data_IF_462003131064
#
_entry.id   IF_462003131064
#
_cell.length_a   1.000
_cell.length_b   1.000
_cell.length_c   1.000
_cell.angle_alpha   90.00
_cell.angle_beta   90.00
_cell.angle_gamma   90.00
#
_symmetry.space_group_name_H-M   'P 1'
#
loop_
_entity.id
_entity.type
_entity.pdbx_description
1 polymer ?
#
# COMPACT_ATOMS: atom_id res chain seq x y z
N UNK A 1 32.05 -19.23 3.55
CA UNK A 1 30.88 -19.48 4.25
C UNK A 1 30.64 -18.11 4.10
N UNK A 2 29.26 -17.62 3.49
CA UNK A 2 28.40 -16.62 2.76
C UNK A 2 28.28 -15.79 4.05
N UNK A 3 28.47 -14.85 4.56
CA UNK A 3 28.02 -14.40 5.82
C UNK A 3 26.14 -14.13 6.63
N UNK A 4 25.82 -14.17 7.26
CA UNK A 4 24.22 -13.96 7.25
C UNK A 4 23.33 -14.34 6.18
N UNK A 5 23.90 -16.08 5.73
CA UNK A 5 22.73 -16.36 4.78
C UNK A 5 22.18 -17.61 5.03
N UNK A 6 21.66 -17.70 7.21
CA UNK A 6 20.62 -18.76 7.52
C UNK A 6 19.19 -19.09 7.09
N UNK A 7 19.12 -18.21 6.59
CA UNK A 7 17.36 -18.25 5.63
C UNK A 7 17.50 -18.24 4.48
N UNK A 8 18.75 -18.69 3.46
CA UNK A 8 19.47 -18.48 2.33
C UNK A 8 20.02 -17.44 2.18
N UNK A 9 20.16 -16.77 0.66
CA UNK A 9 21.22 -15.78 0.58
C UNK A 9 21.02 -14.34 0.49
N UNK A 10 21.35 -13.65 0.86
CA UNK A 10 21.24 -12.07 0.88
C UNK A 10 19.91 -11.99 -0.05
N UNK A 11 20.29 -11.70 -1.21
CA UNK A 11 19.49 -11.36 -2.49
C UNK A 11 19.03 -12.39 -2.99
N UNK A 12 18.33 -12.19 -3.67
CA UNK A 12 17.03 -13.72 -4.14
C UNK A 12 17.15 -13.20 -5.57
N UNK A 13 17.28 -14.46 -6.82
CA UNK A 13 16.59 -13.85 -7.90
C UNK A 13 15.30 -14.39 -7.95
N UNK A 14 14.31 -13.83 -8.53
CA UNK A 14 12.90 -13.68 -8.90
C UNK A 14 12.66 -13.82 -9.90
N UNK A 15 11.69 -14.80 -10.35
CA UNK A 15 11.12 -14.89 -11.53
C UNK A 15 9.24 -13.76 -12.05
N UNK A 16 9.40 -13.50 -12.61
CA UNK A 16 8.07 -12.31 -13.27
C UNK A 16 7.83 -12.58 -14.73
N UNK A 17 6.54 -12.77 -14.79
CA UNK A 17 5.81 -12.67 -16.25
C UNK A 17 5.86 -11.42 -16.95
N UNK A 18 6.43 -10.91 -18.22
CA UNK A 18 6.44 -10.31 -18.97
C UNK A 18 5.26 -9.78 -19.83
N UNK A 19 4.81 -8.72 -20.18
CA UNK A 19 3.67 -8.53 -21.22
C UNK A 19 3.79 -9.12 -22.65
N UNK A 20 3.43 -9.25 -23.16
CA UNK A 20 3.84 -10.41 -24.46
C UNK A 20 5.07 -11.33 -24.01
N UNK A 21 4.06 -11.87 -25.29
CA UNK A 21 4.82 -13.58 -25.77
C UNK A 21 4.97 -14.60 -24.50
N UNK A 22 4.51 -14.48 -23.38
CA UNK A 22 4.23 -15.51 -22.00
C UNK A 22 5.62 -15.62 -21.56
N UNK A 23 7.30 -14.71 -21.62
CA UNK A 23 8.48 -14.37 -21.16
C UNK A 23 8.73 -14.44 -19.49
N UNK A 24 9.46 -14.59 -19.61
CA UNK A 24 9.72 -14.27 -17.89
C UNK A 24 10.84 -13.53 -18.08
N UNK A 25 11.12 -12.80 -16.99
CA UNK A 25 12.03 -12.32 -16.59
C UNK A 25 12.89 -12.07 -14.94
N UNK A 26 13.93 -12.22 -14.77
CA UNK A 26 14.23 -12.12 -13.56
C UNK A 26 14.64 -10.71 -12.77
N UNK A 27 14.17 -10.45 -11.24
CA UNK A 27 14.65 -9.58 -10.62
C UNK A 27 15.51 -10.06 -9.52
N UNK A 28 15.92 -8.88 -9.00
CA UNK A 28 16.86 -9.16 -7.83
C UNK A 28 15.81 -8.89 -6.83
N UNK A 29 15.91 -9.36 -5.61
CA UNK A 29 15.23 -8.96 -4.66
C UNK A 29 15.66 -9.35 -3.34
N UNK A 30 15.41 -8.69 -2.01
CA UNK A 30 16.04 -8.78 -0.50
C UNK A 30 15.45 -10.25 -0.15
N UNK A 31 16.29 -11.25 0.35
CA UNK A 31 15.81 -12.50 0.68
C UNK A 31 15.37 -11.79 3.02
N UNK A 32 14.29 -11.42 2.66
CA UNK A 32 13.79 -10.19 4.19
C UNK A 32 14.08 -11.39 5.49
N UNK A 33 14.32 -12.54 5.30
CA UNK A 33 14.10 -13.60 6.37
C UNK A 33 15.76 -13.71 6.89
N UNK A 34 16.71 -13.41 6.12
CA UNK A 34 18.09 -13.27 5.90
C UNK A 34 18.45 -12.08 6.43
N UNK A 35 17.54 -10.92 5.90
CA UNK A 35 18.20 -9.86 6.21
C UNK A 35 17.81 -9.57 7.82
N UNK A 36 16.93 -9.64 8.55
CA UNK A 36 15.97 -9.33 9.42
C UNK A 36 17.55 -10.04 10.74
N UNK A 37 17.60 -11.61 10.48
CA UNK A 37 18.12 -12.10 11.05
C UNK A 37 19.81 -11.72 11.00
N UNK A 38 20.39 -11.07 9.95
CA UNK A 38 21.31 -11.14 9.70
C UNK A 38 22.20 -9.46 10.12
N UNK A 39 20.43 -8.89 10.60
CA UNK A 39 21.33 -7.77 10.78
C UNK A 39 20.80 -7.78 12.68
N UNK A 40 20.17 -8.81 13.29
CA UNK A 40 19.50 -8.81 14.65
C UNK A 40 20.99 -9.80 15.27
N UNK A 41 21.87 -10.47 14.25
CA UNK A 41 23.01 -11.01 14.86
C UNK A 41 24.09 -10.22 14.63
N UNK A 42 24.06 -9.41 13.93
CA UNK A 42 25.28 -8.09 13.69
C UNK A 42 25.66 -7.29 15.14
N UNK A 43 24.44 -7.14 15.49
CA UNK A 43 24.61 -5.95 17.08
C UNK A 43 24.42 -4.77 16.64
N UNK A 44 23.98 -3.62 17.77
CA UNK A 44 24.12 -2.30 17.61
C UNK A 44 22.65 -2.29 17.72
N UNK A 45 22.42 -0.79 17.34
CA UNK A 45 20.52 0.05 17.64
C UNK A 45 19.76 -1.18 16.87
N UNK A 46 19.59 -1.82 16.01
CA UNK A 46 18.31 -2.60 15.70
C UNK A 46 18.19 -3.96 16.59
N UNK A 47 19.67 -4.23 17.00
CA UNK A 47 19.51 -5.34 17.97
C UNK A 47 18.69 -5.04 19.25
N UNK A 48 18.96 -3.68 19.87
CA UNK A 48 18.37 -3.27 21.06
C UNK A 48 17.03 -2.51 20.76
N UNK A 49 16.87 -2.43 19.68
CA UNK A 49 15.36 -2.56 19.57
C UNK A 49 14.18 -3.55 19.31
N UNK A 50 15.09 -4.43 18.56
CA UNK A 50 14.21 -5.98 18.72
C UNK A 50 14.50 -7.05 20.22
N UNK A 51 15.30 -6.34 21.05
CA UNK A 51 15.58 -7.04 22.43
C UNK A 51 14.49 -6.40 23.19
N UNK A 52 14.25 -5.00 23.18
CA UNK A 52 13.53 -3.89 23.98
C UNK A 52 12.05 -4.50 23.66
N UNK A 53 11.65 -4.20 22.29
CA UNK A 53 10.46 -5.08 21.64
C UNK A 53 10.02 -6.54 22.12
N UNK A 54 11.00 -7.14 22.17
CA UNK A 54 10.70 -8.66 22.81
C UNK A 54 10.25 -8.83 24.67
N UNK A 55 11.25 -7.78 25.13
CA UNK A 55 11.13 -7.62 26.45
C UNK A 55 9.45 -7.19 26.70
N UNK A 56 9.28 -6.21 26.14
CA UNK A 56 8.01 -5.54 26.24
C UNK A 56 6.68 -6.21 25.64
N UNK A 57 7.01 -7.32 24.62
CA UNK A 57 5.91 -7.59 23.82
C UNK A 57 6.17 -8.99 22.95
N UNK A 58 6.61 -10.04 23.86
CA UNK A 58 7.03 -11.36 23.61
C UNK A 58 6.32 -12.11 22.21
N UNK A 59 7.35 -12.64 21.68
CA UNK A 59 6.38 -13.90 20.45
C UNK A 59 5.89 -14.77 20.45
N UNK A 60 4.85 -15.10 20.30
CA UNK A 60 4.73 -17.07 20.18
C UNK A 60 3.59 -17.21 19.02
N UNK A 61 2.85 -18.42 18.69
CA UNK A 61 2.19 -18.52 17.41
C UNK A 61 1.00 -18.00 17.53
N UNK A 62 0.13 -17.96 18.88
CA UNK A 62 -0.66 -17.04 19.23
C UNK A 62 -0.18 -15.45 19.38
N UNK A 63 0.13 -14.82 19.46
CA UNK A 63 0.69 -13.59 19.99
C UNK A 63 2.12 -13.14 18.60
N UNK A 64 2.06 -13.36 17.82
CA UNK A 64 2.87 -13.28 16.21
C UNK A 64 3.38 -11.24 16.53
N UNK A 65 4.47 -11.30 16.20
CA UNK A 65 4.54 -9.66 15.70
C UNK A 65 3.87 -9.62 14.37
N UNK A 66 3.55 -8.09 13.72
CA UNK A 66 3.02 -7.90 12.42
C UNK A 66 3.98 -7.47 11.63
N UNK A 67 4.36 -7.77 10.51
CA UNK A 67 5.00 -6.73 9.39
C UNK A 67 4.31 -6.02 8.41
N UNK A 68 4.93 -4.74 8.84
CA UNK A 68 4.56 -3.62 7.46
C UNK A 68 5.56 -3.85 6.04
N UNK A 69 3.98 -3.73 5.17
CA UNK A 69 5.18 -3.59 3.86
C UNK A 69 5.01 -1.98 3.18
N UNK A 70 6.09 -1.40 3.18
CA UNK A 70 5.59 0.26 2.77
C UNK A 70 6.17 -0.21 1.18
N UNK A 71 5.45 1.13 0.46
CA UNK A 71 5.66 0.97 -0.64
C UNK A 71 5.35 2.09 -1.48
N UNK A 72 6.54 2.68 -2.13
CA UNK A 72 6.44 3.76 -3.21
C UNK A 72 6.90 3.81 -4.69
N UNK A 73 6.49 4.68 -5.32
CA UNK A 73 7.55 4.72 -6.59
C UNK A 73 7.74 6.27 -6.68
N UNK A 74 8.57 6.42 -6.27
CA UNK A 74 9.97 7.31 -5.95
C UNK A 74 10.80 8.16 -7.34
N UNK A 75 10.57 9.39 -7.68
CA UNK A 75 11.61 10.11 -8.38
C UNK A 75 12.97 10.71 -7.59
N UNK A 76 14.07 9.99 -8.12
CA UNK A 76 14.92 10.50 -7.21
C UNK A 76 15.59 11.85 -8.18
N UNK A 77 15.90 12.84 -7.56
CA UNK A 77 16.26 14.29 -8.13
C UNK A 77 14.66 15.21 -8.90
N UNK A 78 14.72 15.86 -9.55
CA UNK A 78 14.19 16.58 -9.67
C UNK A 78 12.45 15.90 -10.64
N UNK A 79 11.74 16.25 -9.73
CA UNK A 79 10.78 15.59 -10.29
C UNK A 79 9.62 15.97 -11.67
N UNK A 80 10.18 17.37 -12.04
CA UNK A 80 9.76 18.38 -12.95
C UNK A 80 10.59 17.70 -14.59
N UNK A 81 11.67 17.25 -14.04
CA UNK A 81 12.16 16.62 -15.41
C UNK A 81 11.81 16.14 -15.94
N UNK A 82 12.35 16.16 -17.33
CA UNK A 82 11.71 15.20 -18.67
C UNK A 82 12.45 14.03 -18.82
N UNK A 83 13.57 13.83 -17.64
CA UNK A 83 14.40 12.18 -17.97
C UNK A 83 13.78 11.48 -16.63
N UNK A 84 13.08 11.25 -16.63
CA UNK A 84 12.40 10.07 -15.37
C UNK A 84 13.02 8.55 -15.27
N UNK A 85 14.33 8.61 -15.86
CA UNK A 85 14.83 7.53 -16.11
C UNK A 85 15.49 6.58 -14.88
N UNK A 86 15.06 7.40 -13.83
CA UNK A 86 16.05 6.95 -12.41
C UNK A 86 14.42 6.32 -11.93
N UNK A 87 13.32 7.02 -11.82
CA UNK A 87 12.05 6.39 -10.92
C UNK A 87 11.83 5.03 -10.72
N UNK A 88 11.95 4.73 -9.71
CA UNK A 88 11.92 3.33 -9.21
C UNK A 88 10.63 3.03 -8.16
N UNK A 89 10.46 1.88 -8.19
CA UNK A 89 9.31 1.61 -7.39
C UNK A 89 10.07 1.11 -5.80
N UNK A 90 10.07 1.49 -4.83
CA UNK A 90 11.02 0.69 -3.51
C UNK A 90 9.76 0.43 -2.87
N UNK A 91 10.38 -0.95 -2.02
CA UNK A 91 9.74 -1.72 -1.05
C UNK A 91 10.64 -1.68 0.55
N UNK A 92 9.81 -1.32 1.21
CA UNK A 92 10.43 -1.22 2.72
C UNK A 92 9.14 -2.02 3.85
N UNK A 93 10.14 -3.09 4.45
CA UNK A 93 9.64 -3.63 5.46
C UNK A 93 9.40 -3.28 7.03
N UNK A 94 8.54 -3.46 8.11
CA UNK A 94 8.92 -3.21 9.76
C UNK A 94 7.79 -3.68 10.24
N UNK A 95 7.96 -3.54 11.40
CA UNK A 95 6.89 -3.97 12.60
C UNK A 95 6.33 -3.13 13.29
N UNK A 96 4.93 -3.52 13.26
CA UNK A 96 4.00 -2.41 13.79
C UNK A 96 4.19 -2.68 15.47
N UNK A 97 4.90 -3.59 16.06
CA UNK A 97 5.26 -3.67 17.15
C UNK A 97 6.57 -2.98 17.64
N UNK A 98 7.03 -1.70 16.85
CA UNK A 98 8.37 -1.31 16.96
C UNK A 98 7.56 0.16 17.48
N UNK A 99 6.54 0.13 17.08
CA UNK A 99 5.39 1.83 17.56
C UNK A 99 6.39 2.74 17.63
N UNK A 100 6.33 3.75 18.19
CA UNK A 100 7.38 4.98 17.97
C UNK A 100 8.32 5.29 16.99
N UNK A 101 8.97 3.97 17.17
CA UNK A 101 10.01 3.77 16.43
C UNK A 101 9.96 3.55 14.74
N UNK A 102 8.62 3.30 14.88
CA UNK A 102 8.05 3.15 12.95
C UNK A 102 8.29 4.74 12.14
N UNK A 103 8.36 6.06 13.02
CA UNK A 103 8.78 7.00 12.76
C UNK A 103 10.65 7.23 12.49
N UNK A 104 10.89 6.48 12.73
CA UNK A 104 12.59 6.43 12.36
C UNK A 104 12.86 5.55 10.82
N UNK A 105 13.63 6.09 9.97
CA UNK A 105 14.26 5.44 9.13
C UNK A 105 14.46 4.07 9.32
N UNK A 106 15.84 4.11 10.33
CA UNK A 106 16.59 2.95 10.60
C UNK A 106 16.10 2.14 11.57
N UNK A 107 14.24 1.86 11.63
CA UNK A 107 13.57 0.94 11.85
C UNK A 107 13.02 0.51 10.68
N UNK A 108 13.08 0.50 9.30
CA UNK A 108 12.84 0.18 7.92
C UNK A 108 13.65 -0.61 7.10
N UNK A 109 13.39 -1.76 6.75
CA UNK A 109 14.41 -1.86 5.70
C UNK A 109 14.39 -2.78 4.40
N UNK A 110 15.00 -2.07 3.25
CA UNK A 110 14.56 -1.75 1.89
C UNK A 110 14.45 -3.47 1.90
N UNK A 111 13.38 -3.79 0.92
CA UNK A 111 12.99 -5.30 0.59
C UNK A 111 13.41 -5.18 -1.06
N UNK A 112 13.29 -4.44 -1.73
CA UNK A 112 13.41 -3.96 -3.37
C UNK A 112 13.65 -2.22 -3.18
N UNK A 113 14.55 -2.31 -4.80
CA UNK A 113 14.38 -1.34 -5.59
C UNK A 113 14.35 -1.74 -6.99
N UNK A 114 13.18 -1.00 -8.00
CA UNK A 114 13.35 -1.93 -9.11
C UNK A 114 12.49 -0.38 -10.22
N UNK A 115 13.32 -0.22 -10.85
CA UNK A 115 12.81 1.18 -11.72
C UNK A 115 11.23 0.67 -12.64
N UNK A 116 10.70 1.94 -12.80
CA UNK A 116 9.62 1.97 -12.92
C UNK A 116 9.60 1.45 -14.69
N UNK A 117 10.40 1.92 -14.79
CA UNK A 117 10.27 1.01 -16.31
C UNK A 117 10.37 -0.20 -16.45
N UNK A 118 10.96 -0.86 -15.58
CA UNK A 118 11.25 -2.04 -15.70
C UNK A 118 9.68 -2.90 -14.40
N UNK A 119 9.50 -2.00 -13.91
CA UNK A 119 7.93 -2.46 -13.27
C UNK A 119 6.70 -2.67 -14.60
N UNK A 120 7.08 -2.02 -15.30
CA UNK A 120 6.09 -1.45 -16.52
C UNK A 120 6.40 -2.56 -17.59
N UNK A 121 7.08 -3.40 -17.87
CA UNK A 121 6.96 -4.29 -18.57
C UNK A 121 6.41 -5.72 -17.84
N UNK A 122 6.23 -5.57 -16.51
CA UNK A 122 5.38 -6.76 -15.95
C UNK A 122 4.48 -7.10 -16.27
N UNK A 123 3.31 -8.13 -16.19
CA UNK A 123 2.14 -8.33 -17.05
C UNK A 123 0.87 -7.80 -15.72
N UNK A 124 1.42 -7.88 -14.15
CA UNK A 124 0.62 -7.02 -13.12
C UNK A 124 1.42 -6.61 -11.73
N UNK A 125 2.27 -5.47 -13.69
CA UNK A 125 3.12 -4.44 -12.68
C UNK A 125 3.45 -4.64 -11.60
N UNK A 126 3.59 -4.04 -10.58
CA UNK A 126 3.86 -3.56 -9.28
C UNK A 126 3.06 -4.50 -8.18
N UNK A 127 1.94 -5.18 -8.42
CA UNK A 127 1.15 -6.23 -8.21
C UNK A 127 1.81 -7.74 -7.78
N UNK A 128 2.56 -7.94 -9.04
CA UNK A 128 3.40 -9.41 -9.17
C UNK A 128 4.48 -8.87 -8.51
N UNK A 129 4.91 -7.91 -8.24
CA UNK A 129 6.19 -7.49 -7.55
C UNK A 129 5.74 -7.82 -5.77
N UNK A 130 4.65 -7.47 -5.36
CA UNK A 130 4.46 -7.99 -4.14
C UNK A 130 4.25 -8.91 -3.99
N UNK A 131 3.55 -9.55 -4.80
CA UNK A 131 2.68 -11.48 -4.97
C UNK A 131 4.44 -12.15 -4.84
N UNK A 132 5.71 -11.87 -5.70
CA UNK A 132 6.68 -12.48 -5.25
C UNK A 132 7.08 -12.32 -3.78
N UNK A 133 7.42 -11.52 -3.40
CA UNK A 133 7.36 -10.70 -1.96
C UNK A 133 7.22 -11.34 -1.31
N UNK A 134 5.46 -11.67 -1.06
CA UNK A 134 5.09 -11.94 0.32
C UNK A 134 5.45 -13.38 0.03
N UNK A 135 5.21 -14.22 -1.09
CA UNK A 135 5.43 -15.42 -1.43
C UNK A 135 6.75 -15.81 -0.76
N UNK A 136 7.87 -15.04 -0.99
CA UNK A 136 9.60 -15.35 -0.15
C UNK A 136 9.79 -15.22 0.83
N UNK A 137 8.39 -14.44 2.04
CA UNK A 137 8.56 -14.36 2.71
C UNK A 137 7.80 -15.35 3.74
N UNK A 138 6.58 -15.83 3.55
CA UNK A 138 5.58 -16.46 3.56
C UNK A 138 5.37 -18.11 3.51
N UNK A 139 5.77 -18.07 2.31
CA UNK A 139 5.37 -19.12 1.43
C UNK A 139 7.02 -20.01 1.00
N UNK A 140 7.96 -19.74 1.60
CA UNK A 140 9.32 -20.40 1.09
C UNK A 140 9.59 -21.29 1.91
N UNK A 141 10.67 -22.37 2.04
CA UNK A 141 11.20 -23.16 3.21
C UNK A 141 10.75 -22.62 4.73
N UNK A 142 10.99 -21.68 4.59
CA UNK A 142 11.16 -21.25 5.85
C UNK A 142 9.39 -20.37 5.87
N UNK A 143 8.79 -20.77 7.07
CA UNK A 143 7.08 -20.47 7.68
C UNK A 143 7.79 -18.95 8.95
N UNK A 144 7.70 -18.26 8.81
CA UNK A 144 7.81 -16.79 9.81
C UNK A 144 6.34 -17.06 10.92
N UNK A 145 5.84 -18.00 10.75
CA UNK A 145 4.49 -17.82 11.91
C UNK A 145 4.41 -19.18 12.74
N UNK A 146 5.79 -20.28 12.13
CA UNK A 146 6.16 -21.12 12.98
C UNK A 146 7.08 -20.83 13.51
N UNK A 147 8.12 -19.51 13.53
CA UNK A 147 8.64 -19.04 14.67
C UNK A 147 10.31 -19.11 13.86
N UNK A 148 10.53 -17.89 13.37
CA UNK A 148 12.38 -17.85 13.23
C UNK A 148 13.25 -17.82 14.09
N UNK A 149 14.55 -18.67 14.28
CA UNK A 149 15.74 -18.72 15.15
C UNK A 149 16.22 -17.58 14.75
N UNK A 150 16.67 -16.87 15.87
CA UNK A 150 17.45 -15.66 15.48
C UNK A 150 18.79 -15.99 16.95
N UNK A 151 19.70 -15.56 16.52
CA UNK A 151 21.04 -15.55 17.40
C UNK A 151 21.33 -13.91 17.54
N UNK A 152 21.49 -13.99 18.95
CA UNK A 152 22.02 -12.46 19.54
C UNK A 152 23.38 -12.60 19.10
N UNK A 153 24.09 -10.86 18.98
CA UNK A 153 25.60 -10.82 19.10
C UNK A 153 26.03 -11.80 20.52
N UNK A 154 25.57 -11.98 21.61
CA UNK A 154 25.97 -13.20 22.61
C UNK A 154 25.81 -14.77 22.73
N UNK A 155 25.59 -14.62 21.13
CA UNK A 155 24.78 -16.14 20.92
C UNK A 155 23.39 -17.20 21.32
N UNK A 156 22.59 -15.68 22.16
CA UNK A 156 21.28 -16.40 22.96
C UNK A 156 20.31 -16.50 21.61
N UNK A 157 19.64 -17.51 21.90
CA UNK A 157 18.54 -17.86 20.91
C UNK A 157 17.39 -17.34 21.00
N UNK A 158 17.18 -16.70 20.24
CA UNK A 158 15.67 -15.70 20.22
C UNK A 158 14.54 -16.20 19.15
N UNK A 159 13.25 -16.59 19.52
CA UNK A 159 12.50 -17.25 18.65
C UNK A 159 11.68 -15.59 18.02
N UNK A 160 11.45 -15.33 16.82
CA UNK A 160 10.51 -14.43 15.76
C UNK A 160 9.29 -15.00 15.53
N UNK A 161 8.13 -15.01 16.27
CA UNK A 161 7.07 -15.42 15.21
C UNK A 161 6.87 -13.96 14.56
N UNK A 162 5.76 -14.07 13.10
CA UNK A 162 5.33 -12.43 12.92
C UNK A 162 4.30 -13.78 11.92
N UNK A 163 3.72 -12.39 11.20
CA UNK A 163 2.10 -12.71 10.57
C UNK A 163 2.14 -11.20 9.48
N UNK A 164 1.59 -10.97 8.46
CA UNK A 164 1.40 -10.05 7.76
C UNK A 164 0.65 -9.30 8.06
N UNK A 165 1.01 -7.68 8.13
CA UNK A 165 -0.07 -6.93 9.21
C UNK A 165 -0.57 -5.93 8.35
N UNK A 166 0.50 -5.43 7.44
CA UNK A 166 -0.91 -4.64 6.26
C UNK A 166 0.15 -3.92 5.28
N UNK A 167 -0.68 -3.29 4.23
CA UNK A 167 0.46 -3.15 3.26
C UNK A 167 0.06 -0.83 3.71
N UNK A 168 1.21 -0.22 4.18
CA UNK A 168 1.03 0.98 4.09
C UNK A 168 1.93 1.61 2.69
N UNK A 169 0.86 2.42 1.74
CA UNK A 169 0.81 2.80 1.04
C UNK A 169 -0.21 4.52 0.82
N UNK A 170 0.24 4.85 0.25
CA UNK A 170 -0.34 6.18 -0.79
C UNK A 170 -1.79 5.34 -1.82
N UNK A 171 -2.52 6.59 -2.26
CA UNK A 171 -4.04 6.24 -3.28
C UNK A 171 -3.72 5.20 -4.81
N UNK A 172 -2.16 5.87 -5.03
CA UNK A 172 -1.89 5.47 -6.18
C UNK A 172 -1.45 4.14 -6.18
N UNK A 173 -0.61 3.52 -5.46
CA UNK A 173 0.09 2.35 -4.94
C UNK A 173 -0.44 1.36 -4.88
N UNK A 174 -1.80 1.31 -3.99
CA UNK A 174 -2.63 0.52 -3.58
C UNK A 174 -3.47 0.16 -4.63
N UNK A 175 -4.15 1.53 -5.77
CA UNK A 175 -4.27 1.08 -6.82
C UNK A 175 -3.91 0.08 -7.76
N UNK A 176 -2.63 0.14 -7.86
CA UNK A 176 -1.68 -0.68 -8.56
C UNK A 176 -1.26 -1.86 -7.74
N UNK A 177 -1.16 -2.11 -7.05
CA UNK A 177 -0.68 -3.50 -5.87
C UNK A 177 -1.83 -4.29 -6.03
N UNK A 178 -3.29 -3.52 -5.69
CA UNK A 178 -4.12 -4.53 -5.44
C UNK A 178 -5.16 -4.68 -6.96
N UNK A 179 -4.42 -4.04 -8.65
CA UNK A 179 -4.98 -4.23 -9.33
C UNK A 179 -6.64 -3.67 -9.48
N UNK A 180 -6.80 -2.37 -8.83
CA UNK A 180 -7.84 -1.21 -8.66
C UNK A 180 -8.00 -0.89 -10.10
N UNK A 181 -9.34 -0.21 -10.36
CA UNK A 181 -9.51 0.46 -11.81
C UNK A 181 -9.19 2.09 -11.08
N UNK A 182 -9.43 2.33 -9.91
CA UNK A 182 -10.26 3.38 -9.26
C UNK A 182 -10.86 4.58 -9.75
N UNK A 183 -10.51 5.76 -10.21
CA UNK A 183 -11.41 6.70 -11.27
C UNK A 183 -11.74 6.50 -12.22
N UNK A 184 -11.37 5.20 -12.80
CA UNK A 184 -11.93 4.88 -14.22
C UNK A 184 -12.40 3.22 -14.31
N UNK A 185 -12.61 3.24 -12.63
CA UNK A 185 -13.74 2.24 -12.93
C UNK A 185 -15.61 2.71 -12.57
N UNK A 186 -16.04 1.81 -12.16
CA UNK A 186 -17.93 2.75 -11.40
C UNK A 186 -17.50 2.15 -10.20
N UNK A 187 -16.96 1.14 -9.96
CA UNK A 187 -16.29 1.24 -8.30
C UNK A 187 -15.13 1.79 -7.89
N UNK A 188 -15.31 2.81 -7.74
CA UNK A 188 -13.82 3.38 -7.49
C UNK A 188 -12.73 3.20 -5.95
N UNK A 189 -13.80 2.74 -5.00
CA UNK A 189 -13.47 2.18 -3.72
C UNK A 189 -13.60 0.96 -3.26
N UNK A 190 -12.24 -0.04 -3.39
CA UNK A 190 -11.97 -1.13 -3.07
C UNK A 190 -12.82 -1.84 -1.62
N UNK A 191 -13.02 -0.63 -0.53
CA UNK A 191 -13.22 -1.06 0.69
C UNK A 191 -15.03 -0.72 0.67
N UNK A 192 -15.38 0.00 0.02
CA UNK A 192 -16.74 -0.38 -0.10
C UNK A 192 -17.66 -0.63 -0.92
N UNK A 193 -18.85 -1.48 -0.70
CA UNK A 193 -19.17 -2.29 -1.95
C UNK A 193 -20.20 -1.31 -2.28
N UNK A 194 -20.78 -0.69 -1.78
CA UNK A 194 -21.92 0.64 -2.38
C UNK A 194 -21.23 2.43 -2.81
N UNK A 195 -20.40 2.31 -2.86
CA UNK A 195 -19.42 3.59 -3.37
C UNK A 195 -19.30 3.37 -4.69
N UNK A 196 -20.36 4.56 -5.65
CA UNK A 196 -20.17 3.82 -7.40
C UNK A 196 -20.27 5.32 -7.88
N UNK A 197 -19.29 5.44 -9.06
CA UNK A 197 -19.78 6.62 -10.06
C UNK A 197 -21.10 6.92 -9.83
N UNK A 198 -22.14 8.24 -9.83
CA UNK A 198 -23.46 8.20 -9.97
C UNK A 198 -23.60 8.32 -11.08
N UNK A 199 -22.99 8.54 -12.28
CA UNK A 199 -22.88 9.57 -13.84
C UNK A 199 -22.67 11.29 -13.07
N UNK A 200 -22.71 12.04 -14.19
CA UNK A 200 -23.09 13.53 -13.91
C UNK A 200 -23.90 14.05 -14.01
N UNK A 201 -24.72 14.07 -12.54
CA UNK A 201 -26.05 14.72 -12.46
C UNK A 201 -26.65 16.17 -13.60
N UNK A 202 -27.31 15.47 -14.51
CA UNK A 202 -28.21 16.23 -15.24
C UNK A 202 -28.90 17.61 -14.41
N UNK A 203 -29.57 17.35 -13.23
CA UNK A 203 -30.07 18.14 -13.11
C UNK A 203 -29.40 19.09 -11.95
N UNK A 204 -28.80 20.06 -12.49
CA UNK A 204 -28.64 21.54 -11.63
C UNK A 204 -29.05 22.78 -12.53
N UNK A 205 -30.45 23.04 -12.39
CA UNK A 205 -30.78 24.33 -12.88
C UNK A 205 -29.51 25.23 -12.83
N UNK A 206 -29.60 26.39 -14.00
CA UNK A 206 -28.59 26.89 -14.14
C UNK A 206 -28.47 28.19 -12.78
N UNK A 207 -28.72 28.36 -12.07
CA UNK A 207 -28.88 29.13 -10.88
C UNK A 207 -27.59 28.88 -9.77
N UNK A 208 -26.90 29.54 -9.91
CA UNK A 208 -25.51 30.73 -8.96
C UNK A 208 -24.84 29.32 -8.69
N UNK A 209 -24.49 28.21 -9.20
CA UNK A 209 -23.04 27.77 -8.59
C UNK A 209 -21.49 28.37 -9.91
N UNK A 210 -20.86 28.90 -9.27
CA UNK A 210 -19.73 29.09 -10.02
C UNK A 210 -19.01 28.40 -10.45
N UNK A 211 -18.56 28.22 -12.26
CA UNK A 211 -18.01 27.33 -13.18
C UNK A 211 -17.44 26.41 -12.34
N UNK A 212 -16.43 26.37 -11.63
CA UNK A 212 -15.87 25.28 -10.68
C UNK A 212 -16.62 24.08 -10.09
N UNK A 213 -17.69 24.75 -9.45
CA UNK A 213 -18.59 24.08 -8.94
C UNK A 213 -19.08 22.90 -9.65
N UNK A 214 -19.41 23.13 -11.09
CA UNK A 214 -20.09 22.37 -12.25
C UNK A 214 -19.37 20.76 -11.96
N UNK A 215 -18.21 20.79 -11.90
CA UNK A 215 -17.15 18.87 -12.18
C UNK A 215 -17.60 18.05 -10.66
N UNK A 216 -17.42 18.60 -9.75
CA UNK A 216 -17.64 18.01 -8.51
C UNK A 216 -19.18 17.03 -8.11
N UNK A 217 -20.23 17.44 -8.94
CA UNK A 217 -21.88 16.56 -9.52
C UNK A 217 -21.64 15.10 -10.06
N UNK A 218 -20.77 13.96 -9.07
CA UNK A 218 -21.16 12.85 -9.49
C UNK A 218 -20.20 11.94 -9.29
N UNK A 219 -19.53 11.67 -7.98
CA UNK A 219 -18.51 10.66 -7.95
C UNK A 219 -18.97 9.41 -6.92
N UNK A 220 -20.18 10.32 -5.73
CA UNK A 220 -20.65 9.40 -4.71
C UNK A 220 -21.49 9.98 -3.82
N UNK A 221 -22.41 9.68 -3.83
CA UNK A 221 -24.00 10.42 -3.08
C UNK A 221 -23.67 10.41 -1.56
N UNK A 222 -22.69 9.38 -1.35
CA UNK A 222 -22.93 9.14 0.43
C UNK A 222 -22.18 10.13 0.95
N UNK A 223 -22.13 10.54 2.17
CA UNK A 223 -21.46 11.73 2.79
C UNK A 223 -20.83 11.48 4.17
N UNK A 224 -21.46 10.28 4.99
CA UNK A 224 -21.37 9.92 6.00
C UNK A 224 -20.98 8.49 6.14
N UNK A 225 -19.87 8.11 6.94
CA UNK A 225 -19.10 6.93 7.11
C UNK A 225 -20.32 5.96 7.43
N UNK A 226 -21.17 6.43 7.92
CA UNK A 226 -22.48 5.39 8.14
C UNK A 226 -23.28 4.93 7.22
N UNK A 227 -23.15 5.26 6.04
CA UNK A 227 -24.24 5.00 5.14
C UNK A 227 -23.07 4.41 4.29
N UNK A 228 -21.81 4.25 4.28
CA UNK A 228 -20.97 3.32 3.68
C UNK A 228 -20.92 1.65 3.98
N UNK A 229 -21.19 1.19 2.95
CA UNK A 229 -21.17 -0.60 3.73
C UNK A 229 -19.51 -0.94 3.18
N UNK A 230 -19.07 -1.58 4.09
CA UNK A 230 -17.83 -1.98 4.22
C UNK A 230 -17.80 -3.04 3.47
N UNK A 231 -16.74 -3.24 2.59
CA UNK A 231 -16.24 -4.84 1.57
C UNK A 231 -15.13 -6.12 2.93
N UNK A 232 -15.81 -7.11 2.94
CA UNK A 232 -14.51 -7.64 3.69
C UNK A 232 -13.68 -8.29 2.40
N UNK A 233 -12.64 -9.02 3.37
CA UNK A 233 -11.54 -9.60 2.35
C UNK A 233 -11.97 -10.35 1.60
N UNK A 234 -13.30 -11.40 2.16
CA UNK A 234 -13.37 -12.21 1.38
C UNK A 234 -14.43 -11.69 0.13
N UNK A 235 -15.29 -10.77 0.20
CA UNK A 235 -15.93 -10.31 -1.13
C UNK A 235 -15.14 -9.83 -2.13
N UNK A 236 -14.13 -9.21 -1.89
CA UNK A 236 -13.24 -8.92 -2.14
C UNK A 236 -12.36 -9.49 -3.52
N UNK A 237 -11.37 -10.72 -2.55
CA UNK A 237 -10.71 -12.05 -3.33
C UNK A 237 -11.92 -12.79 -4.07
N UNK A 238 -13.26 -12.56 -3.40
CA UNK A 238 -14.46 -13.33 -4.69
C UNK A 238 -14.64 -12.44 -5.77
N UNK A 239 -14.85 -11.17 -5.63
CA UNK A 239 -14.94 -10.44 -7.11
C UNK A 239 -13.69 -10.65 -7.84
N UNK A 240 -12.84 -10.68 -7.39
CA UNK A 240 -11.27 -10.80 -8.13
C UNK A 240 -11.53 -12.47 -8.79
N UNK A 241 -12.26 -13.49 -7.95
CA UNK A 241 -12.34 -14.68 -8.83
C UNK A 241 -13.74 -14.97 -9.63
N UNK A 242 -14.57 -14.00 -9.22
CA UNK A 242 -16.03 -14.07 -10.16
C UNK A 242 -14.98 -13.50 -11.99
N UNK A 243 -14.54 -12.05 -11.72
CA UNK A 243 -13.84 -11.39 -12.58
C UNK A 243 -12.72 -12.09 -13.20
N UNK A 244 -11.84 -13.24 -13.02
CA UNK A 244 -11.27 -14.00 -13.42
C UNK A 244 -11.77 -15.22 -14.30
N UNK A 245 -12.82 -15.57 -13.83
CA UNK A 245 -13.91 -16.66 -14.23
C UNK A 245 -14.35 -16.21 -15.45
N UNK A 246 -15.06 -14.79 -15.91
CA UNK A 246 -15.59 -14.41 -16.62
C UNK A 246 -14.75 -13.74 -17.91
N UNK A 247 -13.60 -13.56 -17.36
CA UNK A 247 -12.46 -13.75 -18.83
C UNK A 247 -12.36 -14.30 -20.01
N UNK A 248 -12.61 -15.87 -19.82
CA UNK A 248 -12.66 -16.59 -20.19
C UNK A 248 -13.96 -17.00 -21.26
N UNK A 249 -15.22 -16.47 -20.44
CA UNK A 249 -16.53 -16.81 -21.21
C UNK A 249 -17.37 -15.86 -21.63
N UNK A 250 -16.84 -14.77 -22.08
CA UNK A 250 -17.56 -13.43 -22.58
C UNK A 250 -16.21 -12.86 -23.55
N UNK A 251 -16.94 -11.96 -24.75
CA UNK A 251 -16.45 -11.46 -25.38
C UNK A 251 -15.37 -10.01 -24.91
N UNK A 252 -14.42 -10.03 -25.58
CA UNK A 252 -13.29 -9.02 -24.86
C UNK A 252 -13.72 -7.93 -24.83
N UNK A 253 -15.74 -7.60 -25.67
CA UNK A 253 -16.03 -6.06 -25.24
C UNK A 253 -16.84 -5.90 -24.06
N UNK A 254 -17.36 -7.25 -23.97
CA UNK A 254 -18.11 -7.42 -22.48
C UNK A 254 -17.18 -7.58 -21.57
N UNK A 255 -16.19 -8.21 -21.76
CA UNK A 255 -15.44 -8.26 -20.51
C UNK A 255 -14.76 -6.62 -19.91
N UNK A 256 -14.22 -6.06 -20.88
CA UNK A 256 -14.29 -4.31 -20.14
C UNK A 256 -15.09 -3.70 -19.70
N UNK A 257 -16.71 -4.45 -19.90
CA UNK A 257 -17.59 -4.08 -18.90
C UNK A 257 -17.98 -4.58 -17.46
N UNK A 258 -17.12 -5.84 -17.26
CA UNK A 258 -17.03 -6.21 -16.33
C UNK A 258 -15.80 -5.90 -15.43
N UNK A 259 -15.11 -5.58 -16.04
CA UNK A 259 -13.81 -4.80 -15.58
C UNK A 259 -14.29 -3.38 -14.58
N UNK A 260 -14.96 -2.49 -16.07
CA UNK A 260 -15.77 -1.10 -15.31
C UNK A 260 -16.50 -1.38 -14.19
N UNK A 261 -17.67 -2.12 -13.98
CA UNK A 261 -18.60 -2.68 -13.32
C UNK A 261 -18.26 -2.82 -11.74
N UNK A 262 -16.82 -4.01 -11.73
CA UNK A 262 -16.49 -4.59 -10.60
C UNK A 262 -15.50 -3.57 -9.99
N UNK A 263 -14.92 -2.55 -10.69
CA UNK A 263 -13.89 -1.68 -10.28
C UNK A 263 -12.23 -2.56 -10.11
N UNK A 264 -12.39 -3.31 -10.78
CA UNK A 264 -10.94 -4.90 -10.99
C UNK A 264 -10.52 -4.26 -12.42
N UNK A 265 -8.96 -4.81 -12.07
CA UNK A 265 -8.46 -5.01 -13.16
C UNK A 265 -8.14 -6.43 -13.30
N UNK A 266 -8.44 -7.74 -14.37
CA UNK A 266 -8.02 -8.65 -14.87
C UNK A 266 -6.56 -8.47 -14.33
N UNK A 267 -6.21 -9.44 -13.62
CA UNK A 267 -4.40 -9.26 -13.46
C UNK A 267 -4.15 -11.16 -12.90
N UNK A 268 -4.73 -11.76 -13.78
CA UNK A 268 -4.10 -13.58 -13.06
C UNK A 268 -1.97 -13.39 -12.34
N UNK A 269 -1.61 -12.80 -13.12
CA UNK A 269 -0.01 -12.69 -12.28
C UNK A 269 -0.22 -11.94 -10.95
N UNK A 270 -1.37 -11.01 -10.70
CA UNK A 270 -1.44 -10.05 -9.32
C UNK A 270 -1.52 -10.37 -8.08
N UNK A 271 -1.52 -9.77 -6.84
CA UNK A 271 -1.58 -10.67 -5.84
C UNK A 271 -3.07 -10.71 -5.17
N UNK A 272 -4.31 -10.45 -6.11
CA UNK A 272 -5.22 -10.67 -5.46
C UNK A 272 -5.71 -11.90 -5.76
N UNK A 273 -5.25 -12.71 -6.87
CA UNK A 273 -5.35 -13.77 -7.59
C UNK A 273 -4.54 -15.04 -7.72
N UNK A 274 -3.40 -14.36 -6.56
CA UNK A 274 -2.50 -15.94 -6.43
C UNK A 274 -3.02 -17.03 -4.96
N UNK A 275 -3.00 -17.89 -5.96
CA UNK A 275 -3.38 -19.18 -5.10
C UNK A 275 -2.38 -19.41 -4.07
N UNK A 276 -0.90 -19.29 -3.99
CA UNK A 276 -0.69 -19.85 -3.09
C UNK A 276 -0.55 -19.01 -1.94
N UNK A 277 -0.54 -17.42 -1.58
CA UNK A 277 -0.83 -16.80 -0.97
C UNK A 277 -2.14 -16.86 -0.30
N UNK A 278 -3.11 -17.37 -1.06
CA UNK A 278 -4.66 -17.70 -0.42
C UNK A 278 -4.68 -18.89 -0.01
N UNK A 279 -4.16 -20.32 -0.49
CA UNK A 279 -4.04 -21.35 0.18
C UNK A 279 -3.42 -21.13 1.88
N UNK A 280 -2.10 -20.61 1.44
CA UNK A 280 -1.50 -19.76 2.81
C UNK A 280 -2.31 -18.78 3.84
N UNK A 281 -3.43 -18.34 3.49
CA UNK A 281 -4.19 -17.86 4.21
C UNK A 281 -3.23 -15.87 4.80
N UNK A 282 -2.76 -15.80 3.35
CA UNK A 282 -1.95 -14.33 3.90
C UNK A 282 -2.41 -13.05 3.38
N UNK A 283 -3.42 -13.08 2.41
CA UNK A 283 -3.68 -12.29 1.70
C UNK A 283 -5.78 -11.94 2.75
N UNK A 284 -5.16 -10.54 3.19
CA UNK A 284 -6.60 -10.11 3.83
C UNK A 284 -6.38 -8.92 3.25
N UNK A 285 -7.05 -8.32 2.22
CA UNK A 285 -6.47 -7.06 1.38
C UNK A 285 -7.64 -5.65 1.79
N UNK A 286 -8.60 -6.50 2.66
CA UNK A 286 -9.54 -4.52 3.12
C UNK A 286 -8.60 -4.63 4.90
N UNK A 287 -8.81 -5.67 5.09
CA UNK A 287 -8.16 -5.98 6.54
C UNK A 287 -6.25 -5.51 6.45
N UNK A 288 -5.65 -5.45 5.72
CA UNK A 288 -4.38 -5.30 5.57
C UNK A 288 -4.69 -3.70 4.94
N UNK A 289 -5.20 -3.37 4.21
CA UNK A 289 -5.04 -1.95 3.80
C UNK A 289 -4.77 -0.59 4.40
N UNK A 290 -3.61 0.07 4.46
CA UNK A 290 -3.24 0.84 5.54
C UNK A 290 -3.25 2.17 4.63
N UNK A 291 -4.09 3.79 4.54
CA UNK A 291 -3.13 4.59 3.98
C UNK A 291 -2.15 5.33 4.63
N UNK A 292 -1.18 5.39 3.62
CA UNK A 292 -0.22 6.90 4.20
C UNK A 292 -0.79 8.01 4.27
N UNK A 293 -1.05 8.69 5.49
CA UNK A 293 -1.71 9.34 6.00
C UNK A 293 -1.04 10.82 5.47
N UNK A 294 0.26 10.60 5.53
CA UNK A 294 0.69 12.21 4.76
C UNK A 294 0.30 12.71 3.44
N UNK A 295 0.62 11.15 2.53
CA UNK A 295 0.24 11.19 1.00
C UNK A 295 -1.43 11.92 0.72
N UNK A 296 -2.10 10.97 1.70
CA UNK A 296 -3.45 10.95 1.27
C UNK A 296 -4.26 12.05 1.99
N UNK A 297 -3.67 12.78 3.53
CA UNK A 297 -3.97 13.77 4.10
C UNK A 297 -3.26 15.21 3.65
N UNK A 298 -2.14 15.46 3.83
CA UNK A 298 -1.16 16.50 3.50
C UNK A 298 -0.75 16.85 2.40
N UNK A 299 -0.09 15.74 1.32
CA UNK A 299 0.94 16.08 0.11
C UNK A 299 0.26 16.09 -0.66
N UNK A 300 -0.68 16.83 -1.21
CA UNK A 300 -1.72 17.09 -2.47
C UNK A 300 -2.89 16.40 -1.88
N UNK A 301 -3.50 15.84 -0.69
CA UNK A 301 -4.27 14.88 0.00
C UNK A 301 -5.51 16.01 0.05
N UNK A 302 -6.23 15.46 1.38
CA UNK A 302 -7.75 16.13 1.11
C UNK A 302 -7.34 17.56 2.18
N UNK A 303 -6.60 17.50 3.29
CA UNK A 303 -6.79 18.39 4.28
C UNK A 303 -6.45 19.67 3.53
N UNK A 304 -5.78 20.39 1.96
CA UNK A 304 -6.08 21.52 1.76
C UNK A 304 -7.18 22.21 1.12
N UNK A 305 -8.22 20.63 0.86
CA UNK A 305 -9.45 21.07 0.42
C UNK A 305 -10.37 21.05 1.84
N UNK A 306 -10.22 20.56 2.54
CA UNK A 306 -10.98 20.68 3.79
C UNK A 306 -10.68 22.10 4.49
N UNK A 307 -9.72 22.19 4.43
CA UNK A 307 -9.41 23.80 4.92
C UNK A 307 -9.74 25.21 4.47
N UNK A 308 -9.61 24.80 3.19
CA UNK A 308 -10.53 25.73 2.05
C UNK A 308 -11.88 26.09 2.35
N UNK A 309 -12.63 25.33 2.13
CA UNK A 309 -13.83 25.04 2.42
C UNK A 309 -14.44 24.97 4.01
N UNK A 310 -13.25 24.83 5.04
CA UNK A 310 -14.04 25.88 6.11
C UNK A 310 -14.00 27.12 6.36
N UNK A 311 -12.53 27.63 5.94
CA UNK A 311 -12.00 29.07 5.43
C UNK A 311 -12.90 29.76 4.90
N UNK A 312 -14.02 29.27 3.48
CA UNK A 312 -14.84 29.77 2.52
C UNK A 312 -15.90 29.78 3.67
N UNK A 313 -16.36 28.76 4.55
CA UNK A 313 -18.05 29.08 5.19
C UNK A 313 -17.98 29.98 6.26
N UNK A 314 -16.34 29.78 6.98
CA UNK A 314 -16.20 30.73 8.02
C UNK A 314 -16.13 32.63 7.40
N UNK A 315 -15.82 32.16 6.24
CA UNK A 315 -15.82 34.19 5.88
C UNK A 315 -17.21 34.37 5.64
N UNK A 316 -18.08 33.46 5.10
CA UNK A 316 -19.51 33.80 5.06
C UNK A 316 -20.05 34.13 6.35
N UNK A 317 -19.84 33.69 7.22
CA UNK A 317 -20.47 33.87 9.07
C UNK A 317 -19.84 35.08 9.12
N UNK A 318 -18.62 35.32 8.92
CA UNK A 318 -17.67 36.91 9.60
C UNK A 318 -16.62 36.86 8.56
N UNK A 319 -17.41 38.50 8.33
CA UNK A 319 -16.43 39.27 6.94
C UNK A 319 -14.91 39.94 7.71
N UNK A 320 -14.79 39.80 9.12
CA UNK A 320 -13.15 39.90 10.14
C UNK A 320 -12.47 38.41 10.32
N UNK A 321 -13.08 37.10 9.32
CA UNK A 321 -11.94 36.04 9.88
C UNK A 321 -10.61 36.14 9.48
N UNK A 322 -10.46 36.68 8.46
CA UNK A 322 -9.19 36.86 7.34
C UNK A 322 -8.00 37.66 8.39
N UNK A 323 -9.24 39.25 8.76
CA UNK A 323 -7.96 39.93 9.77
C UNK A 323 -7.70 39.41 11.21
N UNK A 324 -8.38 38.23 11.65
CA UNK A 324 -8.66 37.39 13.14
C UNK A 324 -7.27 36.71 12.26
N UNK A 325 -7.06 35.71 11.47
CA UNK A 325 -6.15 34.69 11.22
C UNK A 325 -5.01 35.77 10.76
N UNK A 326 -5.28 36.79 10.14
CA UNK A 326 -3.68 37.32 10.28
C UNK A 326 -3.26 37.97 11.43
N UNK A 327 -4.05 38.16 12.15
CA UNK A 327 -3.41 39.08 13.62
C UNK A 327 -3.14 37.72 13.97
N UNK A 328 -3.35 36.30 14.11
CA UNK A 328 -3.69 35.46 14.74
C UNK A 328 -1.62 34.85 14.43
N UNK A 329 -1.60 34.61 13.34
CA UNK A 329 -0.43 34.43 12.22
C UNK A 329 1.15 35.58 12.53
N UNK A 330 0.53 36.74 12.66
CA UNK A 330 1.40 37.63 13.03
C UNK A 330 1.77 37.56 14.65
N UNK A 331 0.97 36.71 15.62
CA UNK A 331 1.47 36.23 17.07
C UNK A 331 1.97 35.11 17.06
N UNK A 332 2.12 34.41 16.12
CA UNK A 332 2.76 33.24 15.66
C UNK A 332 4.53 32.97 15.25
N UNK A 333 4.35 34.43 14.68
CA UNK A 333 6.17 34.68 14.20
C UNK A 333 6.81 35.38 15.85
N UNK A 334 6.28 35.27 16.89
CA UNK A 334 7.44 35.68 17.97
C UNK A 334 7.25 34.69 18.96
N UNK A 335 7.75 33.54 19.06
CA UNK A 335 8.10 32.52 19.56
C UNK A 335 9.20 31.93 19.04
N UNK A 336 10.18 31.96 18.46
CA UNK A 336 11.60 31.19 17.69
C UNK A 336 12.48 31.95 17.95
#
# INVERSE_FOLDING_TARGET
MERHANYGPLLQEREFVVKGEGSTKKLLMVNCLSLIEGAYRQGGSFTELVDATFARQPTSPSHPWRMILYTDEVTPGNVLSHRLERKAWVGYISFLDFREHLSKEAAWFVAFIIRTKEVATLEAGIGQVMRELLRSIFCSAWDPRLGLAFKSPNGELRKLHFTFGLFLQDGAAQKQVYGVKGDSGNRFCSLCTNAFFCGRCEEVEEQDSDEEDRDYNGVCKLLKHADLKLCSDRELLEAADRLHARANAVSRKEFKIWEQASGLLHEPHGLLLDPVLRAANILAPCSQYCHDWMHCTCANGTASICIFLLMRELTRHSASMWQTVSLGCDRLEFQG
#
